data_IF_354646051749
#
_entry.id   IF_354646051749
#
_cell.length_a   1.000
_cell.length_b   1.000
_cell.length_c   1.000
_cell.angle_alpha   90.00
_cell.angle_beta   90.00
_cell.angle_gamma   90.00
#
_symmetry.space_group_name_H-M   'P 1'
#
loop_
_entity.id
_entity.type
_entity.pdbx_description
1 polymer ?
#
# COMPACT_ATOMS: atom_id res chain seq x y z
N UNK A 1 30.14 36.21 -10.05
CA UNK A 1 29.22 36.51 -9.65
C UNK A 1 28.79 35.79 -8.21
N UNK A 2 28.48 36.49 -7.07
CA UNK A 2 27.91 35.90 -6.16
C UNK A 2 27.05 35.36 -5.59
N UNK A 3 26.99 34.04 -5.00
CA UNK A 3 25.41 33.53 -4.54
C UNK A 3 25.38 33.43 -3.15
N UNK A 4 24.76 34.11 -2.80
CA UNK A 4 24.64 34.24 -1.13
C UNK A 4 23.78 32.65 -0.55
N UNK A 5 24.32 31.66 -0.15
CA UNK A 5 23.34 30.65 0.87
C UNK A 5 23.08 31.39 2.06
N UNK A 6 22.12 31.70 2.69
CA UNK A 6 21.68 31.54 3.56
C UNK A 6 20.82 30.90 4.40
N UNK A 7 21.17 30.11 4.90
CA UNK A 7 20.75 28.90 5.99
C UNK A 7 18.91 29.71 7.03
N UNK A 8 18.67 29.02 7.84
CA UNK A 8 18.48 29.06 9.33
C UNK A 8 18.58 27.74 9.93
N UNK A 9 19.52 28.14 10.98
CA UNK A 9 19.72 26.16 12.08
C UNK A 9 18.59 26.20 12.52
N UNK A 10 18.08 24.93 12.98
CA UNK A 10 17.49 24.89 14.47
C UNK A 10 17.91 23.87 14.45
N UNK A 11 18.66 24.18 16.38
CA UNK A 11 19.82 22.59 16.84
C UNK A 11 18.57 22.54 18.43
N UNK A 12 18.10 21.97 18.47
CA UNK A 12 17.65 20.97 19.81
C UNK A 12 18.37 19.65 19.56
N UNK A 13 19.22 19.44 20.58
CA UNK A 13 19.56 18.25 21.07
C UNK A 13 19.62 17.93 22.67
N UNK A 14 19.10 17.47 23.25
CA UNK A 14 18.87 17.21 24.43
C UNK A 14 19.13 15.55 24.33
N UNK A 15 20.19 14.76 24.30
CA UNK A 15 21.01 13.62 25.25
C UNK A 15 20.77 14.45 27.02
N UNK A 16 20.18 13.27 27.62
CA UNK A 16 20.82 13.18 29.16
C UNK A 16 20.05 11.55 29.63
N UNK A 17 20.50 10.81 30.09
CA UNK A 17 21.32 9.99 31.04
C UNK A 17 20.61 10.25 31.80
N UNK A 18 21.02 8.89 32.99
CA UNK A 18 21.03 8.30 34.01
C UNK A 18 19.26 8.14 34.77
N UNK A 19 19.18 7.21 35.38
CA UNK A 19 19.97 6.35 36.59
C UNK A 19 19.28 5.18 36.80
N UNK A 20 20.30 4.52 37.13
CA UNK A 20 19.77 2.92 37.98
C UNK A 20 20.19 3.61 39.37
N UNK A 21 18.50 3.14 39.70
CA UNK A 21 18.61 2.90 41.31
C UNK A 21 18.29 2.18 41.84
N UNK A 22 18.90 1.34 42.92
CA UNK A 22 18.59 -0.01 43.68
C UNK A 22 17.68 0.09 44.40
N UNK A 23 17.33 -1.11 45.40
CA UNK A 23 16.24 -1.13 46.11
C UNK A 23 16.29 -0.24 47.23
N UNK A 24 15.06 -0.15 47.74
CA UNK A 24 14.79 0.09 48.97
C UNK A 24 13.40 -0.83 49.04
N UNK A 25 12.99 -1.21 50.32
CA UNK A 25 11.57 -1.80 50.54
C UNK A 25 11.24 -1.35 51.57
N UNK A 26 9.71 -1.28 51.30
CA UNK A 26 8.89 -0.68 52.57
C UNK A 26 8.62 0.63 52.94
N UNK A 27 7.08 0.75 52.12
CA UNK A 27 5.66 0.82 53.17
C UNK A 27 4.73 0.69 52.32
N UNK A 28 3.55 -0.10 52.43
CA UNK A 28 1.84 -0.55 51.93
C UNK A 28 0.98 0.89 52.94
N UNK A 29 0.42 1.45 52.37
CA UNK A 29 -1.27 1.90 52.22
C UNK A 29 -1.68 2.29 51.11
N UNK A 30 -3.09 1.73 50.96
CA UNK A 30 -4.14 2.61 50.57
C UNK A 30 -4.33 1.86 49.04
N UNK A 31 -5.69 1.15 48.94
CA UNK A 31 -6.14 0.79 48.06
C UNK A 31 -6.05 2.10 46.74
N UNK A 32 -5.69 1.40 45.62
CA UNK A 32 -6.25 2.88 44.08
C UNK A 32 -7.11 1.72 43.53
N UNK A 33 -7.96 1.94 43.03
CA UNK A 33 -8.98 0.95 42.09
C UNK A 33 -8.13 0.61 40.67
N UNK A 34 -7.47 -0.15 40.44
CA UNK A 34 -6.75 -0.11 39.22
C UNK A 34 -7.66 -0.71 38.20
N UNK A 35 -8.10 0.47 37.76
CA UNK A 35 -8.28 0.72 36.20
C UNK A 35 -7.16 0.59 35.59
N UNK A 36 -6.73 -0.22 34.72
CA UNK A 36 -5.47 -0.37 33.88
C UNK A 36 -5.78 -0.02 32.57
N UNK A 37 -4.92 0.90 32.65
CA UNK A 37 -5.22 2.00 31.08
C UNK A 37 -5.45 0.79 29.91
N UNK A 38 -6.32 0.84 29.42
CA UNK A 38 -6.92 0.17 28.14
C UNK A 38 -5.43 0.21 27.14
N UNK A 39 -4.89 -0.69 26.35
CA UNK A 39 -3.82 -0.48 26.15
C UNK A 39 -3.65 -0.26 24.45
N UNK A 40 -3.88 0.78 23.92
CA UNK A 40 -3.91 1.02 22.30
C UNK A 40 -2.95 0.71 21.79
N UNK A 41 -2.92 0.04 20.58
CA UNK A 41 -1.83 -0.42 19.57
C UNK A 41 -2.21 0.81 18.09
N UNK A 42 -1.15 1.73 18.29
CA UNK A 42 -1.46 2.92 17.39
C UNK A 42 -0.56 2.30 16.31
N UNK A 43 0.49 1.06 16.46
CA UNK A 43 0.48 0.92 14.95
C UNK A 43 -0.71 -0.39 14.22
N UNK A 44 -1.55 -1.04 15.10
CA UNK A 44 -2.64 -1.35 14.26
C UNK A 44 -3.45 -0.17 13.58
N UNK A 45 -3.40 0.64 14.65
CA UNK A 45 -4.40 1.88 14.08
C UNK A 45 -3.84 2.82 12.85
N UNK A 46 -2.93 3.08 12.70
CA UNK A 46 -1.65 3.27 11.58
C UNK A 46 -1.94 2.62 10.50
N UNK A 47 -1.88 1.46 10.72
CA UNK A 47 -1.56 0.37 9.12
C UNK A 47 -3.49 0.49 8.71
N UNK A 48 -4.18 -0.22 9.51
CA UNK A 48 -6.16 0.63 9.32
C UNK A 48 -5.71 1.40 8.43
N UNK A 49 -5.30 2.53 8.88
CA UNK A 49 -5.88 3.63 7.83
C UNK A 49 -5.27 3.77 6.63
N UNK A 50 -4.23 3.23 6.81
CA UNK A 50 -2.87 3.30 5.29
C UNK A 50 -3.96 2.24 4.44
N UNK A 51 -4.33 0.70 5.09
CA UNK A 51 -4.76 -0.21 4.26
C UNK A 51 -6.23 0.61 3.66
N UNK A 52 -7.10 1.72 4.33
CA UNK A 52 -8.34 1.69 4.04
C UNK A 52 -8.09 2.84 3.05
N UNK A 53 -6.86 3.51 2.66
CA UNK A 53 -6.41 4.59 1.62
C UNK A 53 -5.70 4.03 0.46
N UNK A 54 -5.85 2.44 0.37
CA UNK A 54 -5.35 1.87 -0.56
C UNK A 54 -6.38 1.10 -1.18
N UNK A 55 -7.14 0.32 -0.45
CA UNK A 55 -7.96 -0.48 -0.76
C UNK A 55 -9.24 0.70 -2.09
N UNK A 56 -9.32 1.88 -1.49
CA UNK A 56 -10.03 2.79 -2.17
C UNK A 56 -11.85 2.40 -1.83
N UNK A 57 -12.76 3.60 -2.17
CA UNK A 57 -13.93 3.53 -1.70
C UNK A 57 -14.48 1.67 -3.20
N UNK A 58 -14.59 0.80 -2.24
CA UNK A 58 -15.48 -0.21 -3.39
C UNK A 58 -16.88 -0.48 -3.64
N UNK A 59 -17.66 0.76 -2.83
CA UNK A 59 -19.15 1.04 -3.57
C UNK A 59 -18.60 2.47 -4.91
N UNK A 60 -17.51 2.84 -5.26
CA UNK A 60 -17.20 3.14 -6.72
C UNK A 60 -16.73 2.71 -7.53
N UNK A 61 -16.94 1.16 -7.30
CA UNK A 61 -16.73 -0.29 -8.49
C UNK A 61 -18.05 0.06 -8.87
N UNK A 62 -18.65 1.07 -9.93
CA UNK A 62 -19.57 1.18 -10.74
C UNK A 62 -19.88 0.03 -11.75
N UNK A 63 -20.97 -0.91 -11.85
CA UNK A 63 -21.11 -1.88 -12.60
C UNK A 63 -20.76 -1.84 -13.66
N UNK A 64 -19.49 -1.99 -14.48
CA UNK A 64 -18.96 -2.06 -15.47
C UNK A 64 -20.20 -2.47 -16.12
N UNK A 65 -21.02 -1.75 -16.98
CA UNK A 65 -22.09 -2.33 -18.29
C UNK A 65 -20.59 -2.75 -19.51
N UNK A 66 -21.55 -3.89 -20.07
CA UNK A 66 -20.41 -4.44 -20.88
C UNK A 66 -19.67 -3.34 -21.88
N UNK A 67 -18.12 -3.60 -21.54
CA UNK A 67 -17.41 -2.64 -22.36
C UNK A 67 -16.84 -3.63 -23.78
N UNK A 68 -16.85 -2.59 -24.30
CA UNK A 68 -16.52 -3.48 -25.58
C UNK A 68 -14.48 -4.23 -25.23
N UNK A 69 -14.22 -4.83 -25.97
CA UNK A 69 -13.54 -5.47 -25.55
C UNK A 69 -12.37 -4.68 -26.08
N UNK A 70 -11.31 -4.53 -24.63
CA UNK A 70 -9.94 -3.63 -25.55
C UNK A 70 -8.97 -3.98 -26.04
N UNK A 71 -9.23 -5.64 -25.58
CA UNK A 71 -7.59 -6.47 -27.22
C UNK A 71 -9.08 -6.91 -27.72
N UNK A 72 -8.55 -6.38 -29.31
CA UNK A 72 -9.23 -6.83 -30.59
C UNK A 72 -8.56 -7.91 -30.60
N UNK A 73 -10.32 -9.28 -31.09
CA UNK A 73 -9.57 -10.16 -31.38
C UNK A 73 -8.93 -10.78 -32.50
N UNK A 74 -8.58 -9.35 -33.12
CA UNK A 74 -7.58 -9.47 -34.05
C UNK A 74 -6.40 -9.02 -34.08
N UNK A 75 -5.82 -8.91 -32.99
CA UNK A 75 -4.28 -8.60 -32.54
C UNK A 75 -3.79 -9.86 -32.32
N UNK A 76 -2.53 -10.12 -32.66
CA UNK A 76 -1.51 -11.52 -32.13
C UNK A 76 -0.90 -10.65 -31.23
N UNK A 77 -0.23 -11.94 -30.73
CA UNK A 77 0.82 -11.55 -29.22
C UNK A 77 1.89 -10.95 -29.15
N UNK A 78 2.74 -11.09 -30.75
CA UNK A 78 3.52 -9.96 -30.84
C UNK A 78 3.46 -9.01 -31.35
N UNK A 79 2.15 -8.47 -31.77
CA UNK A 79 1.71 -6.99 -32.01
C UNK A 79 1.55 -6.18 -30.45
N UNK A 80 1.14 -7.58 -29.29
CA UNK A 80 0.42 -6.83 -27.76
C UNK A 80 1.97 -6.16 -27.32
N UNK A 81 3.19 -7.24 -28.00
CA UNK A 81 4.74 -7.38 -27.41
C UNK A 81 5.33 -5.71 -27.79
N UNK A 82 5.00 -5.47 -29.10
CA UNK A 82 5.45 -4.98 -29.93
C UNK A 82 5.64 -3.13 -29.54
N UNK A 83 4.69 -2.85 -27.74
CA UNK A 83 5.10 -1.66 -27.66
C UNK A 83 5.00 -1.80 -25.65
N UNK A 84 5.63 -1.48 -25.28
CA UNK A 84 5.38 -1.07 -24.22
C UNK A 84 4.29 0.11 -23.52
N UNK A 85 3.60 0.29 -24.32
CA UNK A 85 2.85 1.26 -24.16
C UNK A 85 1.92 0.62 -23.70
N UNK A 86 1.18 1.58 -22.04
CA UNK A 86 0.14 0.93 -21.79
C UNK A 86 -1.42 1.11 -22.07
N UNK A 87 -2.23 0.51 -21.84
CA UNK A 87 -3.95 0.41 -22.79
C UNK A 87 -4.58 1.62 -21.99
N UNK A 88 -5.26 2.36 -22.56
CA UNK A 88 -5.66 3.84 -22.94
C UNK A 88 -6.71 3.09 -21.87
N UNK A 89 -7.25 1.93 -21.49
CA UNK A 89 -7.85 1.17 -20.78
C UNK A 89 -7.40 -0.22 -19.07
N UNK A 90 -8.04 0.25 -18.30
CA UNK A 90 -7.30 -1.39 -17.76
C UNK A 90 -8.27 -2.72 -18.51
N UNK A 91 -7.16 -3.34 -18.76
CA UNK A 91 -7.82 -4.81 -19.16
C UNK A 91 -8.18 -5.37 -18.52
N UNK A 92 -9.58 -5.90 -18.31
CA UNK A 92 -10.50 -6.95 -17.57
C UNK A 92 -9.50 -8.43 -17.37
N UNK A 93 -8.91 -8.63 -16.07
CA UNK A 93 -8.14 -9.93 -16.49
C UNK A 93 -8.62 -11.48 -17.30
N UNK A 94 -10.22 -11.40 -16.95
CA UNK A 94 -10.76 -12.60 -17.88
C UNK A 94 -10.47 -12.48 -19.21
N UNK A 95 -10.82 -11.12 -19.63
CA UNK A 95 -10.25 -10.61 -21.13
C UNK A 95 -8.73 -11.32 -21.82
N UNK A 96 -7.69 -11.05 -20.75
CA UNK A 96 -6.45 -11.55 -21.19
C UNK A 96 -6.27 -12.79 -20.97
N UNK A 97 -7.32 -13.28 -20.00
CA UNK A 97 -6.98 -14.92 -20.27
C UNK A 97 -7.48 -15.56 -21.79
N UNK A 98 -8.72 -15.03 -21.88
CA UNK A 98 -9.29 -15.83 -23.21
C UNK A 98 -8.44 -15.73 -24.15
N UNK A 99 -8.16 -14.50 -24.69
CA UNK A 99 -6.50 -14.18 -25.64
C UNK A 99 -5.91 -14.81 -25.73
N UNK A 100 -4.97 -15.39 -24.72
CA UNK A 100 -3.79 -16.12 -24.11
C UNK A 100 -4.35 -17.66 -24.66
N UNK A 101 -5.50 -18.13 -24.60
CA UNK A 101 -6.09 -19.00 -24.86
C UNK A 101 -6.53 -19.40 -26.14
N UNK A 102 -7.19 -18.32 -26.80
CA UNK A 102 -7.05 -18.40 -28.37
C UNK A 102 -5.51 -18.58 -29.13
N UNK A 103 -4.59 -17.87 -29.04
CA UNK A 103 -3.36 -18.08 -28.99
C UNK A 103 -3.00 -18.71 -29.00
N UNK A 104 -2.79 -19.47 -27.98
CA UNK A 104 -2.09 -20.52 -27.79
C UNK A 104 -2.75 -22.09 -28.25
N UNK A 105 -4.45 -22.08 -28.82
CA UNK A 105 -4.73 -22.75 -29.44
C UNK A 105 -4.30 -23.02 -30.90
N UNK A 106 -3.79 -21.69 -31.54
CA UNK A 106 -3.33 -21.00 -32.90
C UNK A 106 -2.25 -21.43 -33.09
N UNK A 107 -0.98 -21.43 -31.97
CA UNK A 107 -0.03 -22.19 -32.16
C UNK A 107 0.29 -23.27 -31.62
N UNK A 108 -0.98 -24.23 -31.52
CA UNK A 108 -0.43 -25.68 -31.14
C UNK A 108 0.24 -26.22 -29.74
N UNK A 109 0.28 -24.96 -29.07
CA UNK A 109 0.52 -25.55 -27.64
C UNK A 109 0.48 -26.45 -26.22
N UNK A 110 -0.77 -26.76 -27.12
CA UNK A 110 -1.68 -27.70 -26.15
C UNK A 110 -2.46 -29.16 -26.96
N UNK A 111 -1.76 -29.41 -28.33
CA UNK A 111 -2.09 -30.09 -28.71
C UNK A 111 -1.22 -32.30 -28.79
#
# INVERSE_FOLDING_TARGET
MEINTGTPKSKDKRLVEGCKTDRETKRASENVPNESPVFINYAALAWEESRRKWTGDTSKKSDKTAKDLIISWSLNYEDLLATNEPFSERIPLSEMVDFLVDVWYDEGLFD
#
